data_IF_713412475408
#
_entry.id   IF_713412475408
#
_cell.length_a   1.000
_cell.length_b   1.000
_cell.length_c   1.000
_cell.angle_alpha   90.00
_cell.angle_beta   90.00
_cell.angle_gamma   90.00
#
_symmetry.space_group_name_H-M   'P 1'
#
loop_
_entity.id
_entity.type
_entity.pdbx_description
1 polymer ?
#
# COMPACT_ATOMS: atom_id res chain seq x y z
N UNK A 1 15.14 1.46 -18.91
CA UNK A 1 15.20 1.75 -17.74
C UNK A 1 16.08 0.40 -16.95
N UNK A 2 15.52 -1.15 -16.66
CA UNK A 2 15.93 -2.15 -16.19
C UNK A 2 17.41 -2.83 -16.86
N UNK A 3 17.26 -2.72 -18.53
CA UNK A 3 18.54 -3.34 -18.59
C UNK A 3 19.77 -2.04 -18.77
N UNK A 4 19.82 -0.76 -18.27
CA UNK A 4 20.78 0.14 -17.83
C UNK A 4 21.24 0.11 -16.08
N UNK A 5 20.41 -0.66 -15.65
CA UNK A 5 20.49 -0.42 -14.33
C UNK A 5 21.13 -2.24 -13.96
N UNK A 6 20.85 -3.19 -14.96
CA UNK A 6 21.47 -4.26 -14.65
C UNK A 6 23.16 -4.51 -15.28
N UNK A 7 23.22 -3.12 -15.86
CA UNK A 7 24.95 -3.21 -16.56
C UNK A 7 25.29 -2.43 -15.06
N UNK A 8 24.98 -1.31 -14.02
CA UNK A 8 25.63 -0.89 -13.05
C UNK A 8 24.70 -0.15 -12.30
N UNK A 9 24.51 -1.58 -11.23
CA UNK A 9 23.81 -1.34 -10.29
C UNK A 9 23.94 -0.12 -8.97
N UNK A 10 23.43 0.71 -8.46
CA UNK A 10 23.75 1.68 -7.60
C UNK A 10 24.15 0.95 -6.01
N UNK A 11 25.47 -0.08 -6.28
CA UNK A 11 25.49 -0.77 -4.84
C UNK A 11 26.17 0.33 -3.78
N UNK A 12 25.20 0.40 -2.59
CA UNK A 12 26.48 0.85 -1.50
C UNK A 12 27.65 0.64 -1.22
N UNK A 13 28.23 1.31 -0.25
CA UNK A 13 29.27 1.02 0.32
C UNK A 13 29.65 -0.18 0.66
N UNK A 14 29.14 -1.27 0.95
CA UNK A 14 29.25 -2.50 1.33
C UNK A 14 29.38 -3.32 0.04
N UNK A 15 28.56 -3.29 -0.87
CA UNK A 15 28.36 -3.92 -2.90
C UNK A 15 27.04 -4.19 -2.14
N UNK A 16 25.62 -3.83 -1.32
CA UNK A 16 24.71 -4.31 -1.38
C UNK A 16 23.68 -3.63 -2.61
N UNK A 17 22.84 -4.22 -2.81
CA UNK A 17 21.82 -3.18 -3.89
C UNK A 17 21.29 -3.05 -2.84
N UNK A 18 20.20 -1.75 -3.11
CA UNK A 18 19.49 -0.97 -2.21
C UNK A 18 18.10 -1.55 -2.87
N UNK A 19 17.21 -1.74 -1.70
CA UNK A 19 16.12 -2.51 -1.63
C UNK A 19 15.21 -1.90 -2.80
N UNK A 20 14.18 -2.91 -3.56
CA UNK A 20 13.87 -2.75 -5.04
C UNK A 20 13.17 -1.70 -5.21
N UNK A 21 12.03 -1.37 -3.81
CA UNK A 21 11.06 -0.26 -3.58
C UNK A 21 12.15 0.95 -3.54
N UNK A 22 13.46 1.01 -3.00
CA UNK A 22 14.29 2.22 -3.60
C UNK A 22 14.80 2.71 -4.43
N UNK A 23 14.56 1.67 -5.69
CA UNK A 23 15.14 1.96 -7.27
C UNK A 23 14.08 1.98 -8.07
N UNK A 24 12.93 1.15 -8.09
CA UNK A 24 11.56 1.39 -8.65
C UNK A 24 10.91 1.67 -7.92
N UNK A 25 10.44 3.19 -8.16
CA UNK A 25 9.11 3.55 -7.75
C UNK A 25 8.02 2.67 -7.19
N UNK A 26 7.36 2.98 -6.05
CA UNK A 26 6.67 1.49 -5.61
C UNK A 26 5.49 1.35 -6.38
N UNK A 27 5.13 2.00 -7.37
CA UNK A 27 4.38 1.41 -8.82
C UNK A 27 2.87 0.13 -7.91
N UNK A 28 4.25 -0.93 -7.43
CA UNK A 28 3.31 -2.09 -7.51
C UNK A 28 3.27 -2.05 -5.91
N UNK A 29 2.97 -1.66 -4.58
CA UNK A 29 2.89 -1.69 -3.66
C UNK A 29 1.50 -0.76 -3.01
N UNK A 30 0.69 -0.68 -3.78
CA UNK A 30 -0.82 -0.37 -3.71
C UNK A 30 -1.43 -2.05 -3.29
N UNK A 31 -1.42 -2.16 -2.10
CA UNK A 31 -2.65 -3.84 -2.03
C UNK A 31 -3.79 -3.35 -1.29
N UNK A 32 -4.55 -3.76 -2.10
CA UNK A 32 -6.41 -2.87 -2.29
C UNK A 32 -6.80 -4.48 -1.37
N UNK A 33 -6.22 -5.70 -1.43
CA UNK A 33 -6.33 -6.71 -0.75
C UNK A 33 -6.47 -6.76 0.70
N UNK A 34 -7.59 -6.15 1.48
CA UNK A 34 -7.61 -5.93 3.00
C UNK A 34 -8.62 -6.97 3.98
N UNK A 35 -8.18 -7.80 4.20
CA UNK A 35 -9.10 -9.01 4.71
C UNK A 35 -10.20 -8.16 6.16
N UNK A 36 -9.90 -7.20 6.67
CA UNK A 36 -10.38 -6.89 7.64
C UNK A 36 -10.01 -5.10 8.30
N UNK A 37 -11.22 -4.31 6.95
CA UNK A 37 -11.51 -3.23 7.49
C UNK A 37 -11.53 -1.89 6.53
N UNK A 38 -12.06 -2.48 5.61
CA UNK A 38 -12.53 -1.97 3.57
C UNK A 38 -10.93 -2.36 3.30
N UNK A 39 -11.00 -3.13 2.20
CA UNK A 39 -10.95 -3.26 0.83
C UNK A 39 -11.04 -5.07 0.04
N UNK A 40 -11.81 -4.91 -0.77
CA UNK A 40 -12.11 -6.62 -1.24
C UNK A 40 -10.94 -7.41 -1.29
N UNK A 41 -11.46 -8.83 -0.93
CA UNK A 41 -10.36 -9.72 -2.43
C UNK A 41 -10.70 -9.30 -3.74
N UNK A 42 -9.79 -8.42 -4.06
CA UNK A 42 -9.19 -7.87 -5.64
C UNK A 42 -8.31 -9.22 -5.91
N UNK A 43 -8.78 -10.48 -5.94
CA UNK A 43 -7.79 -11.52 -6.46
C UNK A 43 -7.44 -11.73 -7.74
N UNK A 44 -8.46 -11.08 -8.72
CA UNK A 44 -8.30 -10.96 -10.21
C UNK A 44 -7.79 -9.57 -10.30
N UNK A 45 -7.10 -8.52 -9.15
CA UNK A 45 -6.46 -7.61 -9.97
C UNK A 45 -7.56 -6.56 -10.42
N UNK A 46 -8.79 -6.81 -10.75
CA UNK A 46 -9.63 -5.63 -11.68
C UNK A 46 -9.82 -4.38 -10.79
N UNK A 47 -9.65 -4.40 -9.34
CA UNK A 47 -9.76 -2.80 -9.29
C UNK A 47 -9.16 -2.01 -9.56
N UNK A 48 -7.21 -3.01 -9.09
CA UNK A 48 -6.01 -2.16 -9.18
C UNK A 48 -5.86 -1.70 -10.67
N UNK A 49 -6.65 -2.73 -11.64
CA UNK A 49 -6.14 -2.19 -13.41
C UNK A 49 -7.15 -1.29 -13.72
N UNK A 50 -8.18 -1.11 -13.04
CA UNK A 50 -9.13 0.00 -13.37
C UNK A 50 -8.48 1.27 -12.85
N UNK A 51 -8.12 1.11 -11.90
CA UNK A 51 -7.22 2.17 -11.08
C UNK A 51 -6.33 2.83 -12.02
N UNK A 52 -5.49 1.76 -12.21
CA UNK A 52 -4.11 2.04 -13.25
C UNK A 52 -5.05 2.81 -14.22
N UNK A 53 -5.95 2.47 -15.27
CA UNK A 53 -5.93 2.84 -16.42
C UNK A 53 -6.78 4.24 -16.08
N UNK A 54 -7.50 4.55 -14.95
CA UNK A 54 -7.97 5.60 -14.56
C UNK A 54 -7.45 6.95 -14.21
N UNK A 55 -5.82 6.36 -13.73
CA UNK A 55 -4.73 7.56 -13.56
C UNK A 55 -4.03 7.44 -15.14
N UNK A 56 -3.66 6.54 -16.01
CA UNK A 56 -3.36 6.63 -17.21
C UNK A 56 -3.49 7.92 -18.19
N UNK A 57 -5.08 7.55 -17.89
CA UNK A 57 -5.67 8.52 -18.90
C UNK A 57 -5.92 9.85 -17.74
N UNK A 58 -5.26 10.14 -17.00
CA UNK A 58 -5.14 11.22 -16.37
C UNK A 58 -6.78 11.69 -15.74
N UNK A 59 -7.54 10.72 -15.07
CA UNK A 59 -9.12 11.13 -15.16
C UNK A 59 -8.60 11.06 -13.19
N UNK A 60 -8.05 10.49 -13.15
CA UNK A 60 -7.26 10.05 -11.14
C UNK A 60 -5.91 10.87 -11.68
N UNK A 61 -5.55 11.30 -10.29
CA UNK A 61 -4.20 11.34 -9.72
C UNK A 61 -3.70 10.39 -9.18
N UNK A 62 -2.68 9.76 -9.63
CA UNK A 62 -1.88 9.12 -8.69
C UNK A 62 -1.01 9.70 -7.18
N UNK A 63 -1.67 8.95 -6.26
CA UNK A 63 -1.59 9.64 -4.94
C UNK A 63 0.20 9.88 -5.04
N UNK A 64 0.74 9.30 -5.20
CA UNK A 64 2.20 8.43 -5.14
C UNK A 64 3.26 10.06 -5.40
N UNK A 65 2.31 10.86 -6.67
CA UNK A 65 3.26 11.70 -8.03
C UNK A 65 3.41 12.57 -6.78
N UNK A 66 4.81 13.54 -6.38
CA UNK A 66 5.43 14.67 -6.06
C UNK A 66 4.67 15.77 -6.31
N UNK A 67 3.60 15.89 -6.77
CA UNK A 67 3.07 17.19 -7.12
C UNK A 67 1.34 16.88 -6.71
N UNK A 68 1.04 15.67 -6.57
CA UNK A 68 -0.29 14.98 -5.42
C UNK A 68 -0.49 16.03 -4.11
N UNK A 69 -1.94 16.90 -4.49
CA UNK A 69 -2.34 17.63 -3.27
C UNK A 69 -2.94 16.61 -2.44
N UNK A 70 -3.38 17.32 -0.89
CA UNK A 70 -3.97 16.84 -0.18
C UNK A 70 -5.48 16.38 -0.87
N UNK A 71 -6.23 17.71 -1.28
CA UNK A 71 -7.55 16.68 -1.96
C UNK A 71 -7.46 15.40 -3.17
N UNK A 72 -6.03 15.86 -3.89
CA UNK A 72 -6.17 15.08 -4.86
C UNK A 72 -6.33 13.35 -4.50
N UNK A 73 -5.44 13.03 -2.81
CA UNK A 73 -5.15 11.98 -2.67
C UNK A 73 -6.42 11.19 -1.97
N UNK A 74 -6.91 12.63 -1.31
CA UNK A 74 -8.38 12.40 -0.61
C UNK A 74 -9.75 11.72 -2.36
N UNK A 75 -9.72 12.22 -3.15
CA UNK A 75 -10.50 12.09 -4.01
C UNK A 75 -9.97 10.77 -5.00
N UNK A 76 -8.87 10.21 -4.64
CA UNK A 76 -8.20 8.89 -4.87
C UNK A 76 -8.71 7.80 -3.88
N UNK A 77 -8.47 8.24 -2.72
CA UNK A 77 -8.98 7.70 -1.81
C UNK A 77 -10.55 7.53 -1.67
N UNK A 78 -11.23 8.20 -2.12
CA UNK A 78 -13.16 8.05 -2.57
C UNK A 78 -13.30 7.26 -3.45
N UNK A 79 -12.33 7.38 -4.17
CA UNK A 79 -12.60 6.56 -5.87
C UNK A 79 -12.04 4.91 -5.52
N UNK A 80 -11.54 4.44 -4.58
CA UNK A 80 -11.05 3.52 -4.03
C UNK A 80 -12.06 2.56 -2.87
N UNK A 81 -12.31 3.10 -2.32
CA UNK A 81 -13.49 3.10 -1.31
C UNK A 81 -14.71 3.01 -2.01
N UNK A 82 -15.01 3.57 -3.22
CA UNK A 82 -16.34 3.61 -4.31
C UNK A 82 -16.06 1.84 -5.14
N UNK A 83 -14.99 1.35 -5.65
CA UNK A 83 -15.06 0.17 -5.94
C UNK A 83 -15.44 -1.41 -5.53
N UNK A 84 -15.92 -2.10 -5.77
CA UNK A 84 -16.78 -2.79 -5.39
C UNK A 84 -16.03 -3.77 -4.78
N UNK A 85 -16.27 -4.00 -3.59
CA UNK A 85 -15.83 -5.04 -2.64
C UNK A 85 -16.88 -6.27 -2.95
N UNK A 86 -16.22 -7.20 -3.02
CA UNK A 86 -16.36 -8.89 -3.03
C UNK A 86 -17.53 -8.79 -1.55
N UNK A 87 -18.75 -8.86 -2.22
CA UNK A 87 -19.26 -8.67 -0.48
C UNK A 87 -19.82 -10.32 -0.24
N UNK A 88 -19.75 -10.67 1.15
CA UNK A 88 -19.90 -12.27 1.33
C UNK A 88 -21.53 -11.92 2.34
N UNK A 89 -21.84 -11.08 2.35
CA UNK A 89 -23.05 -10.27 3.04
C UNK A 89 -24.59 -10.15 2.59
N UNK A 90 -23.72 -10.30 0.99
CA UNK A 90 -25.26 -10.85 0.13
C UNK A 90 -25.69 -11.55 0.35
N UNK A 91 -27.15 -11.78 -0.22
CA UNK A 91 -28.04 -13.09 -0.66
C UNK A 91 -27.63 -13.77 -1.83
N UNK A 92 -27.34 -15.03 -2.13
CA UNK A 92 -27.24 -15.79 -3.37
C UNK A 92 -28.09 -14.99 -4.58
N UNK A 93 -28.05 -14.72 -5.73
CA UNK A 93 -28.39 -14.07 -6.79
C UNK A 93 -29.51 -15.74 -7.57
N UNK A 94 -31.00 -14.93 -7.70
CA UNK A 94 -32.20 -16.26 -7.86
C UNK A 94 -32.48 -16.56 -9.12
N UNK A 95 -31.57 -16.04 -9.80
CA UNK A 95 -31.22 -16.35 -11.40
C UNK A 95 -29.93 -17.63 -11.65
N UNK A 96 -29.44 -17.94 -10.69
CA UNK A 96 -28.20 -19.07 -10.41
C UNK A 96 -28.73 -20.23 -10.40
N UNK A 97 -28.05 -21.27 -10.88
CA UNK A 97 -28.48 -23.04 -11.25
C UNK A 97 -27.95 -23.04 -9.89
N UNK A 98 -28.28 -23.96 -9.40
CA UNK A 98 -28.20 -24.90 -8.21
C UNK A 98 -26.27 -24.81 -7.97
N UNK A 99 -25.54 -25.28 -9.01
CA UNK A 99 -24.81 -25.80 -9.68
C UNK A 99 -23.79 -24.21 -9.26
N UNK A 100 -24.19 -23.42 -9.59
CA UNK A 100 -23.32 -22.00 -9.40
C UNK A 100 -23.20 -21.56 -7.97
N UNK A 101 -24.61 -22.01 -7.37
CA UNK A 101 -25.21 -21.39 -6.55
C UNK A 101 -24.28 -22.57 -5.27
N UNK A 102 -24.20 -23.40 -5.54
CA UNK A 102 -23.31 -24.66 -4.53
C UNK A 102 -22.11 -24.11 -4.83
N UNK A 103 -21.47 -24.36 -5.85
CA UNK A 103 -19.82 -23.50 -6.30
C UNK A 103 -19.75 -22.41 -5.32
N UNK A 104 -20.32 -21.41 -5.18
CA UNK A 104 -20.22 -20.15 -4.57
C UNK A 104 -19.95 -20.41 -2.91
N UNK A 105 -20.65 -21.05 -2.84
CA UNK A 105 -20.64 -21.90 -1.30
C UNK A 105 -19.44 -22.41 -1.00
N UNK A 106 -19.60 -23.06 -1.92
CA UNK A 106 -18.34 -23.98 -1.65
C UNK A 106 -16.74 -23.11 -1.65
N UNK A 107 -17.03 -22.08 -2.27
CA UNK A 107 -15.78 -20.81 -2.44
C UNK A 107 -15.74 -20.43 -1.22
N UNK A 108 -17.04 -19.52 -0.64
CA UNK A 108 -17.17 -19.04 0.52
C UNK A 108 -16.17 -19.89 1.43
N UNK A 109 -16.92 -20.82 2.14
CA UNK A 109 -16.13 -22.15 3.07
C UNK A 109 -14.78 -22.12 2.36
N UNK A 110 -14.40 -22.42 1.47
CA UNK A 110 -12.93 -22.42 1.38
C UNK A 110 -12.18 -20.74 1.80
N UNK A 111 -12.72 -19.83 1.44
CA UNK A 111 -12.00 -18.70 1.36
C UNK A 111 -11.94 -18.51 3.40
N UNK A 112 -13.43 -18.56 3.73
CA UNK A 112 -13.44 -18.32 5.52
C UNK A 112 -12.42 -19.18 6.09
N UNK A 113 -12.03 -20.39 5.79
CA UNK A 113 -11.16 -21.49 6.29
C UNK A 113 -9.73 -21.02 6.34
N UNK A 114 -9.17 -20.16 4.95
CA UNK A 114 -8.29 -19.97 4.78
C UNK A 114 -7.61 -18.29 5.20
N UNK A 115 -8.80 -17.87 5.32
CA UNK A 115 -8.99 -16.09 6.52
C UNK A 115 -9.01 -16.52 7.62
N UNK A 116 -9.83 -17.47 8.31
CA UNK A 116 -9.11 -18.04 9.54
C UNK A 116 -7.71 -18.55 9.99
N UNK A 117 -7.09 -18.85 9.04
CA UNK A 117 -5.49 -19.64 9.52
C UNK A 117 -4.04 -18.21 8.58
N UNK A 118 -5.32 -17.36 8.12
CA UNK A 118 -3.86 -16.39 7.91
C UNK A 118 -4.13 -15.24 8.81
N UNK A 119 -3.18 -14.84 8.98
CA UNK A 119 -3.25 -12.99 9.99
C UNK A 119 -4.08 -12.01 9.51
N UNK A 120 -5.00 -11.34 10.19
CA UNK A 120 -5.65 -10.09 9.68
C UNK A 120 -4.81 -9.42 8.91
N UNK A 121 -3.45 -9.45 9.02
CA UNK A 121 -2.76 -8.48 7.93
C UNK A 121 -2.79 -9.51 6.19
N UNK A 122 -2.37 -8.54 5.71
CA UNK A 122 -3.17 -9.15 3.94
C UNK A 122 -1.25 -9.94 3.80
N UNK A 123 -1.12 -9.82 2.44
CA UNK A 123 0.24 -10.47 2.39
C UNK A 123 1.20 -9.77 3.11
N UNK A 124 2.25 -10.97 3.53
CA UNK A 124 3.62 -10.25 4.74
C UNK A 124 4.42 -9.21 4.33
N UNK A 125 4.15 -9.38 2.96
CA UNK A 125 5.71 -8.27 2.92
C UNK A 125 4.81 -7.09 1.35
N UNK A 126 3.54 -6.80 1.46
CA UNK A 126 2.82 -5.87 0.65
C UNK A 126 2.42 -4.68 1.70
N UNK A 127 2.81 -3.78 2.00
CA UNK A 127 2.73 -2.76 2.87
C UNK A 127 1.15 -2.40 1.94
N UNK A 128 -0.19 -2.10 3.36
CA UNK A 128 -1.03 -1.37 2.80
C UNK A 128 -0.28 0.06 2.30
N UNK A 129 -0.71 0.63 1.65
CA UNK A 129 -0.24 2.05 0.81
C UNK A 129 -1.57 2.94 1.84
N UNK A 130 -0.87 3.71 3.11
CA UNK A 130 -2.01 4.64 3.21
C UNK A 130 -1.57 5.80 2.80
N UNK A 131 -2.46 7.16 2.25
CA UNK A 131 -1.82 7.98 2.02
C UNK A 131 -1.92 8.66 3.65
N UNK A 132 -0.82 9.94 3.29
CA UNK A 132 -0.54 10.49 4.58
C UNK A 132 -1.82 10.91 5.65
N UNK A 133 -2.52 11.58 4.99
CA UNK A 133 -4.22 12.17 5.80
C UNK A 133 -4.75 10.65 6.62
N UNK A 134 -4.22 9.59 5.95
CA UNK A 134 -5.11 8.31 6.23
C UNK A 134 -4.34 7.88 7.40
N UNK A 135 -3.17 7.60 7.80
CA UNK A 135 -2.04 7.91 8.50
C UNK A 135 -2.21 8.57 9.82
N UNK A 136 -2.72 10.14 9.54
CA UNK A 136 -2.87 10.66 10.75
C UNK A 136 -4.11 10.56 11.58
N UNK A 137 -5.27 10.45 10.82
CA UNK A 137 -6.73 9.59 11.40
C UNK A 137 -5.98 8.32 12.01
N UNK A 138 -5.67 7.28 11.52
CA UNK A 138 -5.27 5.98 12.73
C UNK A 138 -4.42 6.24 13.63
N UNK A 139 -3.66 7.40 13.23
CA UNK A 139 -2.42 7.81 14.52
C UNK A 139 -3.50 8.97 15.84
N UNK A 140 -4.13 9.50 14.86
CA UNK A 140 -5.00 10.00 15.88
C UNK A 140 -6.24 9.24 17.03
N UNK A 141 -7.11 8.14 15.77
CA UNK A 141 -7.60 6.95 16.57
C UNK A 141 -7.12 6.19 17.72
N UNK A 142 -5.29 6.16 17.89
CA UNK A 142 -4.73 5.35 18.36
C UNK A 142 -4.45 4.03 18.10
N UNK A 143 -4.58 3.70 16.55
CA UNK A 143 -4.66 2.52 15.80
C UNK A 143 -3.26 2.26 15.64
N UNK A 144 -2.31 3.13 15.88
CA UNK A 144 -0.69 2.94 16.12
C UNK A 144 -0.16 3.15 17.68
N UNK A 145 0.75 2.57 18.10
CA UNK A 145 1.13 2.97 19.17
C UNK A 145 0.93 5.01 19.42
N UNK A 146 0.46 4.98 20.11
CA UNK A 146 0.35 6.87 19.78
C UNK A 146 1.83 7.77 20.32
N UNK A 147 2.96 6.44 20.61
CA UNK A 147 4.32 7.25 20.81
C UNK A 147 4.52 7.13 19.25
N UNK A 148 4.48 6.34 18.10
CA UNK A 148 5.26 6.38 16.92
C UNK A 148 4.07 7.32 16.07
N UNK A 149 4.37 8.37 15.91
CA UNK A 149 3.49 9.05 14.96
C UNK A 149 4.15 8.86 13.69
N UNK A 150 3.61 8.22 12.68
CA UNK A 150 4.50 7.66 11.53
C UNK A 150 4.41 9.00 10.10
N UNK A 151 4.50 10.44 11.09
CA UNK A 151 4.34 11.41 9.68
C UNK A 151 5.60 11.89 10.36
N UNK A 152 6.58 11.62 11.42
CA UNK A 152 7.70 11.59 12.08
C UNK A 152 8.87 10.91 11.14
N UNK A 153 9.51 11.72 10.32
CA UNK A 153 10.42 10.72 9.91
C UNK A 153 11.41 10.22 10.77
N UNK A 154 12.07 8.85 10.32
CA UNK A 154 12.15 8.35 11.49
C UNK A 154 13.83 8.42 12.53
N UNK A 155 14.57 9.62 11.68
CA UNK A 155 15.93 9.75 11.87
C UNK A 155 15.51 10.95 13.09
N UNK A 156 14.00 11.41 13.51
CA UNK A 156 13.61 12.21 14.31
C UNK A 156 13.20 11.33 15.57
N UNK A 157 13.18 10.46 15.70
CA UNK A 157 12.21 9.44 16.57
C UNK A 157 13.37 9.33 18.16
N UNK A 158 12.15 9.32 18.99
CA UNK A 158 13.14 9.16 20.36
C UNK A 158 14.10 7.77 20.65
N UNK A 159 13.61 6.96 19.83
CA UNK A 159 14.22 5.41 19.51
C UNK A 159 15.63 5.73 18.53
N UNK A 160 15.55 6.85 17.70
CA UNK A 160 16.80 6.33 16.61
C UNK A 160 18.16 6.83 17.03
N UNK A 161 19.09 5.74 16.68
CA UNK A 161 20.74 5.83 17.10
C UNK A 161 21.45 7.43 16.63
N UNK A 162 21.26 7.95 17.71
CA UNK A 162 22.02 9.67 17.69
C UNK A 162 23.55 9.48 16.58
N UNK A 163 23.97 8.39 16.43
CA UNK A 163 25.60 8.05 15.51
C UNK A 163 24.93 8.17 14.29
N UNK A 164 24.22 7.40 14.13
CA UNK A 164 22.97 7.54 12.41
C UNK A 164 23.04 9.14 12.08
N UNK A 165 22.01 9.24 12.91
CA UNK A 165 21.65 10.71 12.82
C UNK A 165 22.32 11.82 12.28
N UNK A 166 23.46 11.69 13.47
CA UNK A 166 24.92 12.68 13.02
C UNK A 166 25.27 11.75 11.64
N UNK A 167 25.52 10.74 11.05
CA UNK A 167 26.13 11.11 9.97
C UNK A 167 25.19 11.20 8.98
N UNK A 168 23.69 10.87 8.81
CA UNK A 168 22.82 11.42 8.00
C UNK A 168 23.19 12.96 7.59
N UNK A 169 22.89 13.75 9.03
CA UNK A 169 23.04 15.07 8.95
C UNK A 169 24.47 15.94 8.54
N UNK A 170 25.57 15.28 8.49
CA UNK A 170 26.77 15.53 8.11
C UNK A 170 26.69 15.00 6.36
N UNK A 171 26.53 13.77 5.87
CA UNK A 171 26.13 13.97 4.49
C UNK A 171 25.32 14.80 3.86
N UNK A 172 24.01 14.99 4.82
CA UNK A 172 23.17 16.28 4.07
C UNK A 172 23.42 17.77 3.88
N UNK A 173 24.76 18.03 5.08
CA UNK A 173 25.48 19.21 4.87
C UNK A 173 26.36 18.53 3.60
N UNK A 174 27.35 17.82 3.37
CA UNK A 174 28.62 17.41 2.69
C UNK A 174 27.57 17.77 1.22
N UNK A 175 26.85 17.30 0.88
CA UNK A 175 26.21 17.23 -0.67
C UNK A 175 25.28 17.82 -1.27
N UNK A 176 24.56 19.37 0.19
CA UNK A 176 24.01 20.44 0.20
C UNK A 176 22.48 20.02 -0.24
N UNK A 177 22.33 19.15 0.34
CA UNK A 177 20.58 18.50 0.36
C UNK A 177 19.97 18.95 1.37
N UNK A 178 19.14 19.57 0.65
CA UNK A 178 17.68 20.73 1.83
C UNK A 178 16.70 19.66 2.30
N UNK A 179 16.42 19.96 3.39
CA UNK A 179 14.74 19.45 3.53
C UNK A 179 13.90 18.80 2.62
#
# INVERSE_FOLDING_TARGET
MVKKFSKNPPYDEFGMLPFLDELIGVDWVMDLNMLDGRYSLDEAGKTIWALYHEVKEGKLKDPRDTDSTKESREEFRYKVDGWVVERYDLDLPNQWTEQEAKLYIDTLLLVSKIVSLTPPQGYPNAPTYYIPEYLEELYREGKFDIKLDPTIPAMYRESFPEELRAKILAYAKKHNIKE
#
